data_IF_852628064304
#
_entry.id   IF_852628064304
#
_cell.length_a   1.000
_cell.length_b   1.000
_cell.length_c   1.000
_cell.angle_alpha   90.00
_cell.angle_beta   90.00
_cell.angle_gamma   90.00
#
_symmetry.space_group_name_H-M   'P 1'
#
loop_
_entity.id
_entity.type
_entity.pdbx_description
1 polymer ?
#
# COMPACT_ATOMS: atom_id res chain seq x y z
N UNK A 1 -2.65 32.96 -13.13
CA UNK A 1 -2.72 32.15 -11.47
C UNK A 1 -3.09 30.75 -11.59
N UNK A 2 -4.49 30.28 -11.64
CA UNK A 2 -4.76 29.33 -11.05
C UNK A 2 -4.38 27.94 -11.91
N UNK A 3 -3.85 27.88 -12.74
CA UNK A 3 -3.05 27.07 -13.80
C UNK A 3 -1.91 26.52 -12.90
N UNK A 4 -1.13 27.53 -12.14
CA UNK A 4 -0.25 27.43 -12.00
C UNK A 4 -0.22 26.92 -10.12
N UNK A 5 -1.14 27.60 -9.20
CA UNK A 5 -1.90 27.11 -8.13
C UNK A 5 -1.84 25.48 -8.32
N UNK A 6 -2.97 24.81 -8.89
CA UNK A 6 -3.62 23.83 -9.56
C UNK A 6 -2.15 22.94 -9.74
N UNK A 7 -1.02 22.91 -10.37
CA UNK A 7 0.05 22.16 -10.81
C UNK A 7 1.48 22.19 -9.62
N UNK A 8 1.50 22.99 -8.45
CA UNK A 8 1.62 23.24 -6.86
C UNK A 8 1.30 21.78 -5.95
N UNK A 9 -0.15 22.19 -6.16
CA UNK A 9 -1.29 21.53 -5.38
C UNK A 9 -0.70 19.87 -5.41
N UNK A 10 -0.74 19.39 -7.28
CA UNK A 10 -0.33 18.48 -7.41
C UNK A 10 0.99 17.80 -6.97
N UNK A 11 1.78 18.61 -7.55
CA UNK A 11 3.28 17.90 -6.90
C UNK A 11 3.24 17.72 -5.31
N UNK A 12 2.45 18.60 -4.41
CA UNK A 12 2.80 18.60 -3.30
C UNK A 12 2.16 17.23 -2.57
N UNK A 13 0.92 17.05 -3.42
CA UNK A 13 0.01 15.82 -2.85
C UNK A 13 1.29 14.49 -3.11
N UNK A 14 1.58 14.58 -4.94
CA UNK A 14 2.39 13.44 -4.92
C UNK A 14 3.58 12.83 -4.28
N UNK A 15 4.39 13.94 -3.38
CA UNK A 15 5.17 14.67 -2.26
C UNK A 15 4.59 13.98 -1.34
N UNK A 16 3.30 14.44 -0.63
CA UNK A 16 2.95 13.34 0.50
C UNK A 16 2.89 11.68 0.29
N UNK A 17 2.35 11.36 -0.76
CA UNK A 17 1.69 9.70 -1.35
C UNK A 17 3.32 9.37 -1.05
N UNK A 18 4.03 9.69 -1.62
CA UNK A 18 5.71 9.61 -1.76
C UNK A 18 6.34 9.24 -0.82
N UNK A 19 5.98 9.79 0.53
CA UNK A 19 6.43 9.68 2.12
C UNK A 19 5.72 8.39 2.35
N UNK A 20 3.95 9.14 2.48
CA UNK A 20 3.56 7.80 3.12
C UNK A 20 3.98 6.53 2.98
N UNK A 21 3.66 6.30 1.55
CA UNK A 21 4.68 5.23 1.00
C UNK A 21 6.17 4.40 1.72
N UNK A 22 6.96 5.62 1.74
CA UNK A 22 8.58 5.14 2.45
C UNK A 22 7.84 4.95 4.01
N UNK A 23 7.12 5.10 4.78
CA UNK A 23 6.92 4.96 6.20
C UNK A 23 6.23 3.96 6.33
N UNK A 24 4.95 3.73 4.92
CA UNK A 24 4.07 2.20 4.99
C UNK A 24 5.38 1.30 4.90
N UNK A 25 6.28 1.08 4.02
CA UNK A 25 7.06 -0.13 3.42
C UNK A 25 8.36 0.13 5.05
N UNK A 26 8.17 0.66 5.72
CA UNK A 26 9.29 0.50 6.96
C UNK A 26 8.02 -0.12 8.18
N UNK A 27 7.24 0.54 7.94
CA UNK A 27 5.69 -0.11 9.10
C UNK A 27 5.65 -1.86 8.86
N UNK A 28 5.17 -2.16 7.45
CA UNK A 28 5.19 -3.37 6.78
C UNK A 28 6.46 -3.92 6.90
N UNK A 29 7.77 -3.82 7.13
CA UNK A 29 8.83 -4.56 7.35
C UNK A 29 8.86 -5.23 8.53
N UNK A 30 8.58 -3.96 9.67
CA UNK A 30 8.67 -4.21 11.22
C UNK A 30 7.96 -5.23 11.75
N UNK A 31 6.61 -5.05 10.60
CA UNK A 31 5.76 -5.91 11.60
C UNK A 31 5.72 -7.49 10.87
N UNK A 32 6.43 -7.45 9.77
CA UNK A 32 6.99 -9.47 9.02
C UNK A 32 7.90 -9.35 10.06
N UNK A 33 8.76 -8.42 10.78
CA UNK A 33 9.88 -9.44 11.67
C UNK A 33 9.54 -9.20 12.89
N UNK A 34 8.47 -8.55 13.39
CA UNK A 34 7.95 -8.74 14.88
C UNK A 34 6.98 -10.05 14.54
N UNK A 35 6.34 -10.34 13.52
CA UNK A 35 5.85 -11.91 13.28
C UNK A 35 6.67 -13.07 13.51
N UNK A 36 8.29 -12.84 12.52
CA UNK A 36 9.23 -13.79 12.43
C UNK A 36 9.58 -13.94 14.06
N UNK A 37 9.81 -12.88 14.41
CA UNK A 37 10.57 -13.17 15.67
C UNK A 37 9.40 -13.80 16.58
N UNK A 38 8.54 -13.19 16.92
CA UNK A 38 7.36 -14.09 17.97
C UNK A 38 7.25 -15.83 17.66
N UNK A 39 7.50 -15.50 16.31
CA UNK A 39 7.20 -17.66 15.87
C UNK A 39 8.76 -18.62 16.16
N UNK A 40 9.53 -17.71 16.44
CA UNK A 40 11.29 -18.17 17.14
C UNK A 40 11.10 -18.28 18.37
N UNK A 41 10.74 -17.13 18.57
CA UNK A 41 10.84 -16.88 20.05
C UNK A 41 9.96 -16.15 20.69
N UNK A 42 8.82 -17.23 21.37
CA UNK A 42 7.77 -16.67 21.82
C UNK A 42 7.80 -15.74 23.00
N UNK A 43 8.92 -16.01 23.69
CA UNK A 43 9.09 -15.17 24.78
C UNK A 43 9.03 -13.78 24.43
N UNK A 44 9.82 -13.26 23.60
CA UNK A 44 9.59 -11.80 22.95
C UNK A 44 8.84 -11.13 22.58
N UNK A 45 7.80 -11.76 22.66
CA UNK A 45 6.10 -10.98 22.02
C UNK A 45 6.07 -10.19 22.57
N UNK A 46 5.96 -10.17 24.16
CA UNK A 46 5.37 -8.81 24.71
C UNK A 46 6.56 -7.75 24.49
N UNK A 47 7.77 -7.89 24.24
CA UNK A 47 8.68 -6.85 24.31
C UNK A 47 8.65 -6.29 23.10
N UNK A 48 8.46 -6.89 21.79
CA UNK A 48 8.19 -5.95 20.36
C UNK A 48 7.10 -5.97 19.90
N UNK A 49 6.05 -6.41 21.09
CA UNK A 49 4.73 -5.17 20.57
C UNK A 49 4.70 -4.36 21.62
N UNK A 50 5.43 -3.76 22.58
CA UNK A 50 5.59 -2.23 23.14
C UNK A 50 6.30 -1.94 22.02
N UNK A 51 7.47 -2.31 21.62
CA UNK A 51 8.45 -1.40 20.55
C UNK A 51 7.42 -1.45 19.34
N UNK A 52 6.60 -2.04 19.17
CA UNK A 52 5.55 -1.46 17.58
C UNK A 52 4.84 -0.47 18.16
N UNK A 53 4.21 -0.71 19.77
CA UNK A 53 3.08 0.15 20.13
C UNK A 53 4.20 1.66 20.47
N UNK A 54 5.27 1.99 20.66
CA UNK A 54 6.01 3.14 20.80
C UNK A 54 6.07 3.77 19.46
N UNK A 55 6.77 2.46 18.12
CA UNK A 55 7.03 2.99 16.75
C UNK A 55 5.68 3.68 16.75
N UNK A 56 4.34 3.44 16.71
CA UNK A 56 3.19 4.07 16.33
C UNK A 56 2.88 5.30 17.31
N UNK A 57 3.07 5.50 18.15
CA UNK A 57 2.76 6.63 19.30
C UNK A 57 3.75 7.75 18.73
N UNK A 58 5.35 7.38 18.04
CA UNK A 58 6.10 8.64 17.97
C UNK A 58 6.52 8.47 16.10
N UNK A 59 5.11 8.06 15.64
CA UNK A 59 5.07 7.44 14.09
C UNK A 59 5.43 9.20 13.43
N UNK A 60 4.76 10.29 13.96
CA UNK A 60 4.59 11.59 13.03
C UNK A 60 6.80 12.15 13.26
N UNK A 61 7.45 11.50 14.08
CA UNK A 61 9.07 11.83 14.19
C UNK A 61 9.43 11.26 12.59
N UNK A 62 8.73 10.31 12.96
CA UNK A 62 9.39 9.38 11.34
C UNK A 62 8.76 10.08 10.28
N UNK A 63 7.58 10.23 10.39
CA UNK A 63 7.12 11.20 8.76
C UNK A 63 8.02 12.54 8.85
N UNK A 64 8.17 13.44 9.57
CA UNK A 64 9.22 14.49 9.88
C UNK A 64 10.70 13.72 9.31
N UNK A 65 11.40 12.63 9.47
CA UNK A 65 12.88 12.38 9.25
C UNK A 65 12.95 12.49 7.87
N UNK A 66 11.16 11.67 7.24
CA UNK A 66 11.57 11.34 5.87
C UNK A 66 11.43 12.37 5.20
N UNK A 67 10.48 13.43 5.08
CA UNK A 67 10.41 14.67 4.60
C UNK A 67 11.42 15.69 4.69
N UNK A 68 11.94 15.80 5.81
CA UNK A 68 13.26 16.37 5.68
C UNK A 68 14.63 16.17 4.74
N UNK A 69 14.50 14.56 4.70
CA UNK A 69 15.53 13.75 3.49
C UNK A 69 15.19 14.36 2.14
N UNK A 70 13.49 14.00 2.38
CA UNK A 70 13.27 14.67 0.57
C UNK A 70 13.15 15.76 0.12
N UNK A 71 13.28 17.02 1.10
CA UNK A 71 13.49 18.18 1.10
C UNK A 71 15.10 18.55 1.13
N UNK A 72 16.11 17.68 1.93
CA UNK A 72 17.44 18.44 1.32
C UNK A 72 17.89 17.82 0.11
N UNK A 73 17.20 16.41 -0.35
CA UNK A 73 16.93 15.46 -1.55
C UNK A 73 16.41 16.89 -2.83
N UNK A 74 15.38 17.68 -2.25
CA UNK A 74 14.81 18.34 -3.92
C UNK A 74 16.14 19.47 -3.47
N UNK A 75 16.80 20.16 -2.58
CA UNK A 75 17.70 21.28 -2.67
C UNK A 75 19.11 20.84 -3.21
N UNK A 76 19.27 19.60 -3.05
CA UNK A 76 20.81 19.23 -3.63
C UNK A 76 20.50 19.03 -5.20
N UNK A 77 19.56 18.64 -5.57
CA UNK A 77 19.21 18.29 -7.16
C UNK A 77 19.38 19.54 -7.79
N UNK A 78 18.94 20.87 -7.39
CA UNK A 78 18.49 22.14 -7.63
C UNK A 78 19.86 22.67 -7.62
N UNK A 79 20.56 22.58 -6.66
CA UNK A 79 22.06 23.00 -6.62
C UNK A 79 23.00 22.09 -7.29
N UNK A 80 22.82 21.02 -7.72
CA UNK A 80 23.82 20.25 -8.17
C UNK A 80 23.65 20.86 -10.06
N UNK A 81 22.84 21.51 -10.49
CA UNK A 81 23.36 22.32 -11.75
C UNK A 81 23.98 23.23 -11.89
N UNK A 82 24.66 23.53 -11.05
CA UNK A 82 26.20 24.52 -10.82
C UNK A 82 27.27 23.42 -10.69
N UNK A 83 28.35 23.96 -11.28
CA UNK A 83 29.73 23.36 -11.32
C UNK A 83 30.18 22.42 -10.19
N UNK A 84 29.12 22.99 -8.83
CA UNK A 84 29.35 22.88 -7.48
C UNK A 84 29.52 20.91 -7.20
N UNK A 85 28.66 20.10 -8.30
CA UNK A 85 28.18 18.94 -8.35
C UNK A 85 29.58 17.30 -6.98
N UNK A 86 30.22 17.95 -7.56
CA UNK A 86 31.60 17.00 -6.86
C UNK A 86 31.63 17.12 -5.79
N UNK A 87 31.42 18.14 -4.36
CA UNK A 87 31.38 18.19 -3.10
C UNK A 87 29.92 17.37 -2.39
N UNK A 88 28.73 17.19 -3.19
CA UNK A 88 27.65 16.70 -2.94
C UNK A 88 27.38 15.00 -2.98
N UNK A 89 28.27 14.72 -3.76
CA UNK A 89 28.32 13.12 -3.77
C UNK A 89 27.79 12.26 -2.58
N UNK A 90 28.07 12.54 -1.96
CA UNK A 90 27.84 11.69 -0.68
C UNK A 90 26.60 11.96 0.31
N UNK A 91 25.76 13.18 -0.24
CA UNK A 91 24.43 12.99 -0.19
C UNK A 91 23.36 12.50 -1.04
N UNK A 92 24.15 12.61 -2.30
CA UNK A 92 23.24 11.39 -3.40
C UNK A 92 23.37 10.30 -3.18
N UNK A 93 24.81 9.74 -2.93
CA UNK A 93 24.88 8.20 -1.94
C UNK A 93 24.29 7.94 -1.07
N UNK A 94 23.54 8.62 -0.38
CA UNK A 94 22.87 8.69 1.05
C UNK A 94 21.99 8.44 0.30
N UNK A 95 21.07 9.38 -0.28
CA UNK A 95 19.55 9.35 -0.87
C UNK A 95 19.63 7.61 -1.53
N UNK A 96 20.53 7.08 -2.64
CA UNK A 96 20.29 6.25 -3.34
C UNK A 96 20.28 5.08 -2.40
N UNK A 97 21.05 5.16 -1.52
CA UNK A 97 21.43 3.89 -0.40
C UNK A 97 20.13 4.10 0.14
N UNK A 98 19.82 5.00 0.91
CA UNK A 98 18.43 4.99 1.75
C UNK A 98 17.24 3.90 0.80
N UNK A 99 16.88 4.42 -0.29
CA UNK A 99 16.35 4.08 -1.44
C UNK A 99 15.98 2.21 -1.33
N UNK A 100 17.18 2.12 -1.81
CA UNK A 100 17.63 0.64 -1.70
C UNK A 100 17.56 -0.55 -0.64
N UNK A 101 18.16 0.04 0.50
CA UNK A 101 18.02 -0.27 1.62
C UNK A 101 16.51 -0.56 2.53
N UNK A 102 15.73 0.41 2.35
CA UNK A 102 14.64 0.46 2.35
C UNK A 102 13.21 -0.82 1.67
N UNK A 103 13.98 -0.63 0.09
CA UNK A 103 13.49 -1.67 -0.62
C UNK A 103 13.71 -2.89 -0.70
N UNK A 104 14.92 -3.47 -0.18
CA UNK A 104 15.73 -4.82 0.15
C UNK A 104 15.16 -4.81 1.79
N UNK A 105 15.05 -4.29 2.66
CA UNK A 105 14.70 -4.52 3.80
C UNK A 105 13.13 -4.91 3.81
N UNK A 106 12.07 -4.39 2.82
CA UNK A 106 11.26 -4.96 2.98
C UNK A 106 10.65 -6.13 1.98
N UNK A 107 11.65 -6.61 0.74
CA UNK A 107 11.57 -7.23 0.37
C UNK A 107 11.99 -8.79 1.09
N UNK A 108 12.93 -8.83 1.61
CA UNK A 108 14.03 -9.73 3.42
C UNK A 108 12.85 -9.98 3.81
N UNK A 109 12.04 -9.11 5.01
CA UNK A 109 11.08 -9.09 5.34
C UNK A 109 10.35 -10.11 5.34
N UNK A 110 9.14 -9.79 3.47
CA UNK A 110 8.55 -10.50 3.18
C UNK A 110 8.76 -11.67 2.79
N UNK A 111 9.46 -12.05 2.61
CA UNK A 111 10.25 -13.63 2.24
C UNK A 111 10.22 -14.07 2.79
N UNK A 112 10.40 -13.87 4.30
CA UNK A 112 10.53 -14.51 5.54
C UNK A 112 8.83 -14.99 5.71
N UNK A 113 7.73 -13.85 5.63
CA UNK A 113 6.93 -13.72 6.41
C UNK A 113 6.07 -14.35 5.64
N UNK A 114 6.38 -14.86 4.48
CA UNK A 114 5.47 -15.65 4.11
C UNK A 114 5.54 -17.40 4.09
N UNK A 115 6.45 -18.01 4.36
CA UNK A 115 6.68 -18.84 5.41
C UNK A 115 5.91 -19.20 6.04
N UNK A 116 6.18 -18.18 7.45
CA UNK A 116 5.73 -18.31 8.35
C UNK A 116 3.97 -18.09 8.35
N UNK A 117 3.71 -17.67 7.62
CA UNK A 117 1.98 -17.43 7.55
C UNK A 117 1.60 -18.67 6.77
N UNK A 118 2.25 -19.34 6.15
CA UNK A 118 1.77 -20.57 5.60
C UNK A 118 2.25 -21.88 6.54
N UNK A 119 3.04 -21.41 7.62
CA UNK A 119 3.16 -22.74 8.97
C UNK A 119 2.32 -22.28 9.90
N UNK A 120 2.07 -21.38 10.07
CA UNK A 120 0.71 -21.38 10.71
C UNK A 120 -0.70 -21.35 10.30
N UNK A 121 -0.76 -21.16 9.26
CA UNK A 121 -2.22 -21.81 8.52
C UNK A 121 -2.37 -23.11 8.31
N UNK A 122 -1.22 -23.72 8.56
CA UNK A 122 -0.91 -25.28 8.33
C UNK A 122 -1.46 -25.54 9.29
N UNK A 123 -1.35 -25.13 10.48
CA UNK A 123 -1.38 -25.11 12.09
C UNK A 123 -2.70 -25.05 12.94
N UNK A 124 -3.38 -23.68 12.29
CA UNK A 124 -5.01 -23.21 12.46
C UNK A 124 -5.74 -24.34 11.95
N UNK A 125 -5.67 -25.03 10.58
CA UNK A 125 -6.22 -25.61 10.20
C UNK A 125 -6.38 -26.89 10.73
N UNK A 126 -6.06 -27.27 12.09
CA UNK A 126 -6.43 -28.40 13.06
C UNK A 126 -7.13 -27.99 14.15
N UNK A 127 -8.30 -26.72 14.16
CA UNK A 127 -8.56 -26.79 15.23
C UNK A 127 -8.71 -25.37 15.98
N UNK A 128 -8.18 -23.96 15.63
CA UNK A 128 -8.25 -23.06 16.42
C UNK A 128 -9.09 -21.31 15.99
N UNK A 129 -9.80 -21.18 16.17
CA UNK A 129 -10.59 -20.11 15.58
C UNK A 129 -10.17 -18.57 16.31
N UNK A 130 -8.38 -18.67 15.78
CA UNK A 130 -8.12 -17.34 15.77
C UNK A 130 -7.25 -16.53 14.70
N UNK A 131 -8.31 -16.36 14.06
CA UNK A 131 -7.57 -15.75 12.94
C UNK A 131 -8.61 -14.46 12.36
N UNK A 132 -7.72 -12.81 13.33
CA UNK A 132 -7.97 -11.91 13.03
C UNK A 132 -7.96 -11.44 12.00
N UNK A 133 -9.39 -10.75 11.37
CA UNK A 133 -9.03 -10.09 9.98
C UNK A 133 -7.91 -9.65 9.67
N UNK A 134 -7.33 -9.22 10.46
CA UNK A 134 -6.34 -7.71 9.92
C UNK A 134 -4.94 -8.97 9.73
N UNK A 135 -4.60 -10.25 10.29
CA UNK A 135 -3.74 -10.99 9.79
C UNK A 135 -3.64 -11.28 8.44
N UNK A 136 -4.78 -11.73 7.80
CA UNK A 136 -5.00 -12.56 6.65
C UNK A 136 -5.15 -10.83 5.57
N UNK A 137 -5.17 -9.23 5.91
CA UNK A 137 -5.43 -8.34 5.31
C UNK A 137 -3.89 -8.17 4.87
N UNK A 138 -2.89 -8.14 5.89
CA UNK A 138 -1.45 -7.65 5.77
C UNK A 138 -0.59 -9.17 5.22
N UNK A 139 -0.91 -9.88 5.19
CA UNK A 139 -0.67 -11.44 4.21
C UNK A 139 -0.90 -11.41 2.69
N UNK A 140 -1.86 -11.01 2.56
CA UNK A 140 -2.18 -10.79 1.05
C UNK A 140 -1.83 -9.49 0.54
N UNK A 141 -1.76 -8.58 1.13
CA UNK A 141 -0.44 -7.25 1.38
C UNK A 141 0.66 -7.79 0.90
N UNK A 142 1.26 -8.34 1.61
CA UNK A 142 2.74 -8.61 1.52
C UNK A 142 2.84 -9.26 0.39
N UNK A 143 2.33 -10.70 0.14
CA UNK A 143 2.63 -11.23 -1.53
C UNK A 143 2.20 -10.36 -2.25
N UNK A 144 1.60 -9.41 -2.84
CA UNK A 144 0.94 -8.81 -3.51
C UNK A 144 1.68 -8.30 -3.49
N UNK A 145 2.58 -6.91 -3.09
CA UNK A 145 3.75 -6.56 -3.23
C UNK A 145 4.81 -6.89 -3.45
N UNK A 146 5.12 -8.37 -3.20
CA UNK A 146 6.12 -9.03 -3.35
C UNK A 146 6.27 -9.28 -4.77
N UNK A 147 5.41 -10.08 -5.35
CA UNK A 147 5.03 -10.26 -6.59
C UNK A 147 5.28 -9.27 -7.13
N UNK A 148 4.47 -7.94 -7.08
CA UNK A 148 4.71 -6.88 -8.01
C UNK A 148 6.14 -6.63 -8.04
N UNK A 149 7.01 -6.27 -7.21
CA UNK A 149 8.56 -5.74 -7.47
C UNK A 149 8.96 -7.18 -7.62
N UNK A 150 8.95 -7.79 -7.52
CA UNK A 150 9.59 -9.35 -8.59
C UNK A 150 9.40 -9.23 -9.97
N UNK A 151 8.58 -8.98 -10.82
CA UNK A 151 7.95 -8.37 -11.71
C UNK A 151 8.21 -7.10 -12.76
N UNK A 152 8.02 -5.89 -11.83
CA UNK A 152 8.20 -5.28 -12.69
C UNK A 152 9.72 -4.28 -12.23
N UNK A 153 10.40 -4.96 -11.16
CA UNK A 153 11.89 -4.29 -11.33
C UNK A 153 12.96 -4.88 -12.07
N UNK A 154 12.92 -6.08 -12.26
CA UNK A 154 13.68 -6.58 -13.84
C UNK A 154 13.01 -6.59 -15.01
N UNK A 155 12.30 -6.03 -15.32
CA UNK A 155 11.06 -5.64 -16.36
C UNK A 155 11.52 -4.35 -16.57
N UNK A 156 12.13 -3.48 -15.75
CA UNK A 156 12.02 -1.95 -15.89
C UNK A 156 14.17 -1.86 -16.15
N UNK A 157 14.18 -3.13 -15.75
CA UNK A 157 16.01 -3.01 -15.78
C UNK A 157 16.44 -3.44 -17.06
N UNK A 158 15.73 -4.29 -17.72
CA UNK A 158 16.06 -5.23 -18.63
C UNK A 158 16.07 -4.16 -19.74
N UNK A 159 14.42 -3.92 -20.08
CA UNK A 159 13.81 -3.45 -20.51
C UNK A 159 14.38 -1.75 -21.68
N UNK A 160 14.67 -0.72 -20.50
CA UNK A 160 15.06 0.01 -20.48
C UNK A 160 16.26 0.73 -21.10
N UNK A 161 17.31 0.16 -20.66
CA UNK A 161 19.00 0.12 -20.34
C UNK A 161 19.26 1.74 -20.16
N UNK A 162 18.26 1.58 -18.86
CA UNK A 162 17.98 2.81 -18.04
C UNK A 162 19.23 3.36 -17.12
N UNK A 163 19.47 4.84 -17.05
CA UNK A 163 20.08 4.99 -16.07
C UNK A 163 19.66 5.03 -14.77
N UNK A 164 20.60 4.47 -14.06
CA UNK A 164 20.03 4.80 -12.41
C UNK A 164 19.25 5.24 -11.66
N UNK A 165 19.44 6.54 -12.17
CA UNK A 165 18.85 7.64 -11.41
C UNK A 165 17.10 7.44 -12.45
N UNK A 166 17.31 7.16 -13.85
CA UNK A 166 16.04 7.20 -14.48
C UNK A 166 15.10 5.99 -13.94
N UNK A 167 15.62 4.78 -13.93
CA UNK A 167 15.40 3.72 -12.78
C UNK A 167 14.24 3.76 -11.75
N UNK A 168 15.25 4.41 -10.88
CA UNK A 168 14.44 5.10 -9.28
C UNK A 168 13.30 5.59 -9.90
N UNK A 169 13.43 6.49 -10.37
CA UNK A 169 11.84 7.62 -11.02
C UNK A 169 11.02 6.84 -11.20
N UNK A 170 11.14 5.96 -11.87
CA UNK A 170 10.17 5.28 -12.91
C UNK A 170 9.53 3.78 -11.87
N UNK A 171 10.52 3.50 -10.52
CA UNK A 171 10.09 2.73 -9.69
C UNK A 171 8.99 3.19 -8.72
N UNK A 172 9.50 4.49 -8.35
CA UNK A 172 9.07 5.97 -7.03
C UNK A 172 7.49 6.11 -7.60
N UNK A 173 7.46 6.29 -9.40
CA UNK A 173 6.49 6.62 -9.89
C UNK A 173 5.25 5.50 -9.93
N UNK A 174 5.64 4.35 -10.10
CA UNK A 174 5.03 3.16 -10.31
C UNK A 174 4.67 2.75 -8.69
N UNK A 175 4.93 2.89 -7.99
CA UNK A 175 5.32 2.62 -5.98
C UNK A 175 3.85 3.48 -5.82
N UNK A 176 3.82 4.64 -5.83
CA UNK A 176 2.75 6.01 -6.04
C UNK A 176 1.35 5.08 -6.15
N UNK A 177 1.72 4.70 -7.59
CA UNK A 177 -0.51 4.12 -8.12
C UNK A 177 -0.14 3.04 -7.48
N UNK A 178 0.92 1.98 -6.98
CA UNK A 178 0.33 0.36 -7.03
C UNK A 178 -0.05 0.32 -5.86
N UNK A 179 0.71 0.63 -4.63
CA UNK A 179 0.93 0.48 -3.40
C UNK A 179 -0.66 1.01 -2.93
N UNK A 180 -1.29 1.85 -3.01
CA UNK A 180 -2.56 2.52 -2.71
C UNK A 180 -3.72 1.42 -3.47
N UNK A 181 -3.62 0.90 -4.39
CA UNK A 181 -4.43 0.26 -5.14
C UNK A 181 -3.75 -1.37 -4.49
N UNK A 182 -2.73 -2.03 -4.13
CA UNK A 182 -2.73 -2.65 -3.64
C UNK A 182 -3.36 -3.12 -2.16
N UNK A 183 -3.17 -2.10 -1.26
CA UNK A 183 -4.21 -1.68 0.15
C UNK A 183 -5.69 -1.84 -0.10
N UNK A 184 -6.50 -1.69 -1.32
CA UNK A 184 -7.49 -1.49 -1.74
C UNK A 184 -8.00 -2.82 -2.36
N UNK A 185 -7.07 -3.91 -2.96
CA UNK A 185 -7.42 -4.94 -3.34
C UNK A 185 -6.91 -5.91 -2.03
N UNK A 186 -6.14 -6.17 -1.26
CA UNK A 186 -5.96 -6.50 -0.40
C UNK A 186 -7.07 -6.67 0.70
N UNK A 187 -7.67 -5.44 0.99
CA UNK A 187 -8.96 -5.19 1.86
C UNK A 187 -9.80 -6.00 1.42
N UNK A 188 -9.96 -5.95 0.22
CA UNK A 188 -11.43 -6.68 -0.58
C UNK A 188 -11.16 -7.71 -0.84
N UNK A 189 -10.01 -8.37 -0.98
CA UNK A 189 -9.43 -9.51 -0.82
C UNK A 189 -9.65 -10.47 0.19
N UNK A 190 -9.57 -10.14 1.33
CA UNK A 190 -9.71 -10.29 3.05
C UNK A 190 -11.67 -10.89 3.17
N UNK A 191 -12.05 -10.02 2.24
CA UNK A 191 -13.50 -10.38 2.82
C UNK A 191 -14.62 -10.89 1.58
N UNK A 192 -14.23 -12.02 1.84
CA UNK A 192 -15.07 -13.28 0.54
C UNK A 192 -16.20 -13.18 0.16
N UNK A 193 -17.12 -12.72 1.32
CA UNK A 193 -18.38 -12.42 1.10
C UNK A 193 -18.27 -11.67 -0.27
N UNK A 194 -17.82 -10.27 -0.38
CA UNK A 194 -18.08 -9.26 -0.64
C UNK A 194 -17.34 -9.52 -1.77
N UNK A 195 -16.35 -10.17 -2.22
CA UNK A 195 -15.67 -10.46 -3.19
C UNK A 195 -16.54 -11.90 -4.10
N UNK A 196 -17.05 -12.47 -3.09
CA UNK A 196 -17.79 -13.63 -4.00
C UNK A 196 -19.79 -13.21 -4.76
N UNK A 197 -19.52 -11.85 -4.01
CA UNK A 197 -20.90 -10.71 -4.61
C UNK A 197 -20.30 -10.02 -5.47
N UNK A 198 -19.02 -9.75 -5.54
CA UNK A 198 -18.57 -8.53 -6.52
C UNK A 198 -18.00 -9.78 -7.94
N UNK A 199 -17.63 -10.68 -7.75
CA UNK A 199 -17.52 -11.46 -9.33
C UNK A 199 -19.18 -12.24 -9.63
N UNK A 200 -19.92 -12.16 -8.86
CA UNK A 200 -21.05 -13.07 -9.01
C UNK A 200 -22.01 -12.12 -9.85
N UNK A 201 -21.86 -10.89 -9.42
CA UNK A 201 -22.60 -9.37 -9.98
C UNK A 201 -22.12 -8.26 -10.75
N UNK A 202 -20.67 -8.64 -10.69
CA UNK A 202 -19.82 -7.43 -11.79
C UNK A 202 -19.49 -7.52 -13.26
N UNK A 203 -20.19 -7.08 -14.10
CA UNK A 203 -19.90 -7.31 -15.34
C UNK A 203 -19.66 -5.72 -15.79
N UNK A 204 -18.21 -5.69 -16.03
CA UNK A 204 -17.21 -4.54 -16.43
C UNK A 204 -17.62 -4.43 -17.75
N UNK A 205 -18.51 -4.87 -18.65
CA UNK A 205 -18.91 -4.66 -19.42
C UNK A 205 -20.50 -3.39 -19.11
N UNK A 206 -20.88 -3.49 -18.29
CA UNK A 206 -21.62 -2.48 -17.39
C UNK A 206 -21.37 -1.43 -16.34
N UNK A 207 -20.50 -1.50 -16.38
CA UNK A 207 -18.98 -0.98 -15.61
C UNK A 207 -18.94 0.20 -16.06
N UNK A 208 -18.13 -0.37 -17.09
CA UNK A 208 -17.45 0.76 -18.20
C UNK A 208 -18.59 1.46 -18.83
N UNK A 209 -19.72 1.11 -19.52
CA UNK A 209 -20.67 1.81 -20.21
C UNK A 209 -21.29 2.98 -18.94
N UNK A 210 -21.52 2.76 -17.42
CA UNK A 210 -21.75 3.27 -16.10
C UNK A 210 -20.79 4.99 -16.37
N UNK A 211 -19.52 4.39 -16.05
CA UNK A 211 -18.24 4.91 -16.19
C UNK A 211 -18.47 6.13 -17.20
N UNK A 212 -18.35 5.43 -18.83
CA UNK A 212 -18.42 6.33 -19.42
C UNK A 212 -19.87 7.06 -20.40
N UNK A 213 -20.36 7.05 -19.07
CA UNK A 213 -22.12 7.55 -19.43
C UNK A 213 -22.64 7.06 -20.54
N UNK A 214 -22.76 5.96 -21.25
CA UNK A 214 -23.10 4.86 -22.25
C UNK A 214 -24.75 4.82 -21.47
N UNK A 215 -25.58 5.73 -21.79
CA UNK A 215 -26.71 5.51 -21.20
C UNK A 215 -27.47 4.24 -20.96
N UNK A 216 -27.52 4.07 -19.61
CA UNK A 216 -28.50 2.83 -19.18
C UNK A 216 -29.51 3.53 -18.24
N UNK A 217 -30.56 4.21 -18.79
CA UNK A 217 -31.95 4.48 -18.19
C UNK A 217 -32.04 3.11 -16.87
N UNK A 218 -31.21 3.67 -15.47
CA UNK A 218 -31.77 2.42 -14.86
C UNK A 218 -33.50 2.94 -13.81
N UNK A 219 -34.02 2.45 -14.39
CA UNK A 219 -35.59 2.37 -14.28
C UNK A 219 -35.70 2.26 -13.24
N UNK A 220 -36.05 2.88 -11.50
CA UNK A 220 -36.52 2.53 -10.48
C UNK A 220 -37.48 1.27 -10.56
N UNK A 221 -37.52 0.27 -10.08
CA UNK A 221 -38.49 -0.82 -9.80
C UNK A 221 -39.30 -0.10 -8.57
N UNK A 222 -40.60 -0.02 -9.05
CA UNK A 222 -41.42 0.74 -7.67
C UNK A 222 -41.90 -0.80 -7.50
N UNK A 223 -41.79 -1.26 -6.57
CA UNK A 223 -42.34 -1.55 -5.33
C UNK A 223 -43.78 -1.21 -5.34
N UNK A 224 -44.64 -1.38 -5.41
CA UNK A 224 -46.37 -0.87 -5.02
C UNK A 224 -46.32 -2.31 -4.00
N UNK A 225 -46.07 -2.06 -3.37
CA UNK A 225 -46.46 -2.23 -1.83
C UNK A 225 -47.97 -1.77 -1.70
N UNK A 226 -48.59 -3.07 -1.92
CA UNK A 226 -50.13 -3.18 -1.17
C UNK A 226 -50.38 -2.65 -0.04
N UNK A 227 -50.79 -1.58 0.37
CA UNK A 227 -51.10 -0.94 1.50
C UNK A 227 -52.63 -2.31 1.87
N UNK A 228 -53.19 -3.08 2.34
CA UNK A 228 -54.05 -3.60 2.57
C UNK A 228 -54.51 -2.66 3.77
N UNK A 229 -55.45 -2.12 3.13
CA UNK A 229 -56.62 -1.40 3.91
C UNK A 229 -57.22 -2.00 4.82
N UNK A 230 -57.40 -2.62 6.31
CA UNK A 230 -57.78 -3.17 7.29
C UNK A 230 -59.02 -2.08 7.48
N UNK A 231 -60.46 -2.52 7.16
CA UNK A 231 -61.49 -1.52 7.72
C UNK A 231 -62.28 -3.11 8.41
N UNK A 232 -62.09 -2.56 10.16
CA UNK A 232 -63.26 -2.75 10.67
C UNK A 232 -62.88 -2.37 12.54
N UNK A 233 -63.13 -1.59 12.75
CA UNK A 233 -64.55 -1.76 13.40
C UNK A 233 -65.16 -0.43 14.28
N UNK A 234 -66.23 -0.53 14.43
CA UNK A 234 -66.97 0.66 15.97
C UNK A 234 -67.08 1.92 15.74
N UNK A 235 -68.61 2.67 15.19
CA UNK A 235 -69.89 2.51 16.01
C UNK A 235 -70.73 2.62 15.35
#
# INVERSE_FOLDING_TARGET
>A
MVTFVFMIIFFLSLLALYIIIQVFYLLLGLLAVQRLLNYFVPSIEKSFSNVISTVHKYIWYIYIAFCLKEVIGMISAIVCSDEYCKKQEGFILFYISTFFILNLFVMMSAFFYIPITLSVWKLTNLGISYQSKPHRYIFFQTVLLLIFKFTFIPLIIFHKKASLALAIIIIVLTDILVVPLLIQVSYLGCNKRNINILFRNFKLTTFIKVLLDIESEVRPQLNTTRVSRYSNSNV
#
